data_IF_618495259061
#
_entry.id   IF_618495259061
#
_cell.length_a   1.000
_cell.length_b   1.000
_cell.length_c   1.000
_cell.angle_alpha   90.00
_cell.angle_beta   90.00
_cell.angle_gamma   90.00
#
_symmetry.space_group_name_H-M   'P 1'
#
loop_
_entity.id
_entity.type
_entity.pdbx_description
1 polymer ?
#
# COMPACT_ATOMS: atom_id res chain seq x y z
N UNK A 1 28.39 0.36 -66.18
CA UNK A 1 28.72 -0.45 -65.77
C UNK A 1 29.75 -0.88 -64.77
N UNK A 2 29.05 -0.79 -63.47
CA UNK A 2 29.87 -1.06 -62.16
C UNK A 2 30.17 -2.26 -62.15
N UNK A 3 31.67 -2.42 -60.90
CA UNK A 3 32.04 -3.39 -60.72
C UNK A 3 31.15 -3.82 -59.15
N UNK A 4 31.41 -4.81 -58.94
CA UNK A 4 31.20 -5.39 -57.99
C UNK A 4 32.32 -6.97 -57.60
N UNK A 5 33.15 -6.78 -56.31
CA UNK A 5 33.91 -7.68 -55.41
C UNK A 5 33.54 -8.15 -54.31
N UNK A 6 33.33 -9.18 -53.73
CA UNK A 6 33.18 -9.63 -52.62
C UNK A 6 33.41 -8.29 -51.29
N UNK A 7 32.77 -8.23 -50.39
CA UNK A 7 33.28 -7.64 -48.87
C UNK A 7 33.13 -9.25 -48.01
N UNK A 8 34.37 -9.65 -47.13
CA UNK A 8 33.91 -10.93 -46.00
C UNK A 8 33.24 -10.38 -44.76
N UNK A 9 33.46 -11.97 -44.70
CA UNK A 9 32.48 -12.11 -43.04
C UNK A 9 33.28 -10.91 -42.17
N UNK A 10 32.38 -10.14 -41.18
CA UNK A 10 33.29 -9.42 -40.08
C UNK A 10 32.32 -9.63 -39.23
N UNK A 11 32.41 -10.66 -37.95
CA UNK A 11 31.50 -10.72 -37.21
C UNK A 11 32.20 -9.78 -35.65
N UNK A 12 31.69 -8.51 -36.09
CA UNK A 12 32.02 -7.70 -34.88
C UNK A 12 30.34 -7.29 -34.31
N UNK A 13 30.40 -8.10 -32.81
CA UNK A 13 29.10 -8.66 -31.96
C UNK A 13 29.40 -6.84 -30.87
N UNK A 14 29.03 -5.73 -31.63
CA UNK A 14 28.67 -4.65 -31.10
C UNK A 14 27.81 -4.96 -29.80
N UNK A 15 27.71 -4.90 -29.00
CA UNK A 15 27.52 -5.42 -27.65
C UNK A 15 27.00 -3.64 -27.31
N UNK A 16 26.15 -2.63 -27.92
CA UNK A 16 25.90 -1.16 -27.40
C UNK A 16 25.08 -1.26 -26.22
N UNK A 17 25.40 -0.37 -25.30
CA UNK A 17 24.50 0.29 -24.25
C UNK A 17 23.70 0.91 -25.05
N UNK A 18 22.46 0.21 -24.80
CA UNK A 18 20.64 0.73 -24.84
C UNK A 18 20.24 0.97 -23.33
N UNK A 19 20.56 2.35 -23.25
CA UNK A 19 19.63 2.70 -21.60
C UNK A 19 18.12 2.36 -22.00
N UNK A 20 17.58 1.47 -21.17
CA UNK A 20 15.93 1.09 -21.10
C UNK A 20 14.99 2.08 -20.46
N UNK A 21 15.16 2.80 -21.47
CA UNK A 21 14.31 4.13 -21.19
C UNK A 21 12.71 3.98 -21.22
N UNK A 22 11.70 3.72 -20.34
CA UNK A 22 11.13 3.96 -20.27
C UNK A 22 10.26 3.92 -18.69
N UNK A 23 9.94 5.60 -18.17
CA UNK A 23 9.84 5.48 -16.68
C UNK A 23 8.30 4.61 -16.42
N UNK A 24 8.52 3.44 -15.45
CA UNK A 24 7.70 3.15 -14.57
C UNK A 24 6.80 4.43 -13.43
N UNK A 25 6.20 5.22 -14.34
CA UNK A 25 4.99 6.09 -13.76
C UNK A 25 3.97 5.58 -12.47
N UNK A 26 5.19 5.12 -11.42
CA UNK A 26 4.07 5.01 -10.41
C UNK A 26 4.55 5.82 -9.16
N UNK A 27 4.28 6.89 -8.96
CA UNK A 27 4.33 7.78 -8.34
C UNK A 27 4.10 7.76 -6.58
N UNK A 28 3.92 6.24 -6.39
CA UNK A 28 4.09 6.35 -4.62
C UNK A 28 4.01 5.19 -4.65
N UNK A 29 5.41 4.45 -3.62
CA UNK A 29 5.84 3.25 -3.16
C UNK A 29 4.90 2.73 -2.44
N UNK A 30 3.98 1.76 -2.81
CA UNK A 30 3.07 1.80 -1.79
C UNK A 30 4.02 0.15 -1.04
N UNK A 31 4.36 1.17 -0.01
CA UNK A 31 4.82 0.62 1.48
C UNK A 31 3.41 -0.39 1.80
N UNK A 32 3.66 -1.62 1.60
CA UNK A 32 2.88 -2.44 2.32
C UNK A 32 3.39 -2.51 4.14
N UNK A 33 2.52 -1.17 4.45
CA UNK A 33 2.89 -0.64 5.80
C UNK A 33 2.23 -2.44 7.09
N UNK A 34 2.89 -3.53 6.71
CA UNK A 34 2.70 -4.58 7.40
C UNK A 34 3.10 -4.01 8.94
N UNK A 35 2.49 -3.22 9.60
CA UNK A 35 2.91 -2.46 10.69
C UNK A 35 1.44 -2.14 11.61
N UNK A 36 2.09 -2.52 12.77
CA UNK A 36 0.66 -2.54 13.78
C UNK A 36 0.44 -1.37 13.97
N UNK A 37 -1.22 -1.47 14.46
CA UNK A 37 -1.74 -0.39 14.36
C UNK A 37 -2.67 -0.22 15.76
N UNK A 38 -2.58 0.54 16.56
CA UNK A 38 -3.36 0.45 18.16
C UNK A 38 -4.93 1.52 17.84
N UNK A 39 -5.85 0.78 17.87
CA UNK A 39 -7.02 2.02 18.08
C UNK A 39 -7.58 2.11 18.88
N UNK A 40 -8.05 3.30 19.85
CA UNK A 40 -8.76 3.44 20.52
C UNK A 40 -9.74 4.21 20.64
N UNK A 41 -10.84 3.42 20.06
CA UNK A 41 -12.31 3.83 19.88
C UNK A 41 -13.14 4.96 20.99
N UNK A 42 -13.37 5.74 20.13
CA UNK A 42 -14.02 7.27 21.26
C UNK A 42 -15.47 7.25 21.56
N UNK A 43 -15.65 7.01 22.46
CA UNK A 43 -17.01 6.70 23.03
C UNK A 43 -17.82 4.93 23.21
N UNK A 44 -17.08 4.81 22.67
CA UNK A 44 -17.27 2.93 22.93
C UNK A 44 -16.22 2.15 24.67
N UNK A 45 -16.48 1.59 25.26
CA UNK A 45 -16.22 1.15 26.27
C UNK A 45 -15.50 -0.53 25.52
N UNK A 46 -14.75 -0.40 24.79
CA UNK A 46 -14.03 -0.99 24.40
C UNK A 46 -12.26 -0.97 24.51
N UNK A 47 -11.84 -2.24 24.50
CA UNK A 47 -10.13 -1.93 24.97
C UNK A 47 -9.74 -1.58 23.39
N UNK A 48 -8.24 -0.88 23.81
CA UNK A 48 -7.68 -0.62 22.68
C UNK A 48 -7.76 -2.02 21.82
N UNK A 49 -7.89 -1.72 20.67
CA UNK A 49 -8.22 -2.43 19.67
C UNK A 49 -6.42 -2.59 18.65
N UNK A 50 -6.07 -3.72 19.01
CA UNK A 50 -4.56 -3.89 17.98
C UNK A 50 -5.50 -4.57 16.80
N UNK A 51 -4.95 -3.87 15.75
CA UNK A 51 -4.99 -4.64 14.54
C UNK A 51 -3.55 -4.52 13.32
N UNK A 52 -3.50 -5.58 12.57
CA UNK A 52 -2.22 -4.74 11.54
C UNK A 52 -3.00 -4.08 10.09
N UNK A 53 -2.07 -3.27 9.79
CA UNK A 53 -2.42 -2.13 9.14
C UNK A 53 -2.14 -2.99 7.86
N UNK A 54 -3.31 -2.87 6.78
CA UNK A 54 -3.63 -3.42 5.42
C UNK A 54 -2.83 -2.69 4.07
N UNK A 55 -3.20 -1.03 3.93
CA UNK A 55 -3.10 -0.38 3.26
C UNK A 55 -3.47 1.41 4.09
N UNK A 56 -2.06 2.36 4.01
CA UNK A 56 -2.38 3.40 4.19
C UNK A 56 -2.49 4.17 2.86
N UNK A 57 -3.31 5.21 2.98
CA UNK A 57 -3.91 6.55 1.32
C UNK A 57 -3.74 7.49 2.57
N UNK A 58 -3.25 8.80 1.54
CA UNK A 58 -3.07 10.22 2.23
C UNK A 58 -4.81 10.78 3.54
N UNK A 59 -5.60 9.93 2.85
CA UNK A 59 -7.06 10.65 3.17
C UNK A 59 -7.62 9.31 4.18
N UNK A 60 -7.01 8.32 4.69
CA UNK A 60 -7.59 7.00 5.16
C UNK A 60 -6.38 5.78 5.23
N UNK A 61 -7.11 4.70 6.15
CA UNK A 61 -6.10 2.96 6.20
C UNK A 61 -7.15 1.95 6.15
N UNK A 62 -6.61 1.10 6.42
CA UNK A 62 -7.65 -0.05 6.46
C UNK A 62 -6.87 -0.81 7.48
N UNK A 63 -7.53 -1.44 8.05
CA UNK A 63 -6.66 -2.02 9.50
C UNK A 63 -7.86 -3.59 9.32
N UNK A 64 -6.55 -5.17 9.58
CA UNK A 64 -7.37 -6.11 9.41
C UNK A 64 -7.19 -6.20 11.52
N UNK A 65 -8.05 -6.40 11.97
CA UNK A 65 -8.19 -7.03 13.50
C UNK A 65 -9.47 -7.91 13.95
N UNK A 66 -9.38 -8.34 14.94
CA UNK A 66 -10.43 -9.34 15.09
C UNK A 66 -11.12 -8.83 16.18
N UNK A 67 -11.57 -7.36 16.33
CA UNK A 67 -12.66 -6.62 17.22
C UNK A 67 -13.59 -6.89 16.09
N UNK A 68 -14.82 -7.47 16.63
CA UNK A 68 -16.07 -7.09 15.74
C UNK A 68 -17.21 -6.49 16.51
N UNK A 69 -16.68 -5.74 17.79
CA UNK A 69 -17.62 -4.72 17.81
C UNK A 69 -17.19 -3.19 17.81
N UNK A 70 -16.52 -3.01 16.36
CA UNK A 70 -16.18 -1.79 15.82
C UNK A 70 -17.33 -1.38 15.26
N UNK A 71 -18.25 -0.36 15.44
CA UNK A 71 -19.35 0.57 14.85
C UNK A 71 -19.14 1.03 13.36
N UNK A 72 -19.40 1.00 12.55
CA UNK A 72 -19.36 1.62 11.19
C UNK A 72 -19.71 3.44 11.74
N UNK A 73 -18.93 4.36 11.40
CA UNK A 73 -19.40 5.51 11.75
C UNK A 73 -18.58 6.24 13.09
N UNK A 74 -17.93 5.10 13.92
CA UNK A 74 -17.38 5.08 15.34
C UNK A 74 -16.68 5.87 14.39
N UNK A 75 -16.08 7.02 15.70
CA UNK A 75 -14.37 7.93 15.70
C UNK A 75 -13.39 6.70 16.43
N UNK A 76 -12.33 7.21 16.14
CA UNK A 76 -11.15 6.34 17.05
C UNK A 76 -9.77 7.02 16.64
N UNK A 77 -9.09 7.03 17.78
CA UNK A 77 -8.13 7.77 17.78
C UNK A 77 -7.13 6.21 17.39
N UNK A 78 -5.78 6.96 16.36
CA UNK A 78 -4.99 5.29 16.20
C UNK A 78 -3.51 5.89 15.87
N UNK A 79 -2.59 5.24 16.55
CA UNK A 79 -1.35 5.10 16.53
C UNK A 79 -0.69 4.05 15.37
N UNK A 80 0.13 4.35 14.59
CA UNK A 80 0.74 3.28 13.70
C UNK A 80 2.36 4.36 13.96
N UNK A 81 3.08 3.35 12.61
CA UNK A 81 4.98 3.93 12.59
C UNK A 81 4.85 4.79 12.09
N UNK A 82 3.72 5.52 10.86
CA UNK A 82 3.85 6.50 10.29
C UNK A 82 3.03 7.85 10.71
N UNK A 83 2.60 7.65 12.19
CA UNK A 83 2.26 9.01 12.66
C UNK A 83 1.04 8.23 13.66
N UNK A 84 0.21 9.31 14.33
CA UNK A 84 -1.04 9.09 15.57
C UNK A 84 -1.65 10.18 14.47
N UNK A 85 -3.28 9.83 14.91
CA UNK A 85 -4.16 10.77 14.73
C UNK A 85 -5.44 10.61 15.33
N UNK A 86 -7.19 10.94 14.54
CA UNK A 86 -8.01 10.25 14.94
C UNK A 86 -8.42 10.00 12.97
N UNK A 87 -9.17 9.18 13.57
CA UNK A 87 -10.22 8.48 12.17
C UNK A 87 -11.34 7.84 12.86
N UNK A 88 -12.13 8.02 11.22
CA UNK A 88 -13.44 7.71 11.88
C UNK A 88 -13.67 5.81 10.83
N UNK A 89 -14.28 5.23 10.95
CA UNK A 89 -14.71 3.85 10.35
C UNK A 89 -15.87 4.11 9.54
N UNK A 90 -15.73 3.96 8.10
CA UNK A 90 -16.44 3.90 7.17
C UNK A 90 -17.08 2.65 6.97
N UNK A 91 -16.49 1.62 6.97
CA UNK A 91 -16.87 0.27 6.82
C UNK A 91 -15.99 -0.37 7.61
N UNK A 92 -16.75 -1.51 7.69
CA UNK A 92 -16.08 -3.40 8.39
C UNK A 92 -16.54 -4.12 7.69
N UNK A 93 -16.18 -5.34 7.57
CA UNK A 93 -15.77 -6.03 6.62
C UNK A 93 -15.52 -7.42 7.35
N UNK A 94 -15.95 -8.60 7.66
CA UNK A 94 -15.73 -9.65 8.24
C UNK A 94 -15.33 -10.79 7.45
N UNK A 95 -14.01 -11.12 7.41
CA UNK A 95 -13.21 -11.88 6.55
C UNK A 95 -12.80 -13.34 7.18
N UNK A 96 -12.39 -14.05 6.95
CA UNK A 96 -12.13 -15.27 7.36
C UNK A 96 -10.78 -14.93 8.05
N UNK A 97 -10.41 -15.34 9.48
CA UNK A 97 -9.32 -14.79 10.53
C UNK A 97 -9.33 -13.14 11.03
N UNK A 98 -10.92 -12.78 11.13
CA UNK A 98 -11.46 -11.65 11.36
C UNK A 98 -11.82 -10.69 10.99
N UNK A 99 -11.79 -9.45 11.03
CA UNK A 99 -12.41 -8.10 10.69
C UNK A 99 -11.36 -7.23 9.80
N UNK A 100 -11.46 -6.77 9.01
CA UNK A 100 -10.70 -5.78 8.10
C UNK A 100 -11.91 -4.64 8.03
N UNK A 101 -11.43 -3.32 8.36
CA UNK A 101 -12.09 -2.31 8.92
C UNK A 101 -11.61 -0.83 7.75
N UNK A 102 -12.17 0.01 7.20
CA UNK A 102 -11.65 0.90 6.27
C UNK A 102 -12.05 2.10 7.23
N UNK A 103 -10.99 2.74 7.73
CA UNK A 103 -10.95 4.24 8.26
C UNK A 103 -10.50 5.12 7.83
N UNK A 104 -11.45 6.16 8.04
CA UNK A 104 -10.70 7.91 7.65
C UNK A 104 -10.55 9.00 8.20
N UNK A 105 -8.87 8.89 7.60
CA UNK A 105 -7.89 10.49 8.99
C UNK A 105 -9.35 11.73 9.18
N UNK A 106 -8.75 12.14 9.92
CA UNK A 106 -9.48 13.28 10.07
C UNK A 106 -8.44 14.25 10.30
#
# INVERSE_FOLDING_TARGET
MGAAPGFPASAEAGSGCLPAGRPERRREPRYRAEGEVWLWPEGLQIPEIHGRLVDISRHGFRVAHQCQNLPAGGRVRFRHAAGQGAARVIWNRIVPGGVESGFLVL
#
